data_IF_434243450845
#
_entry.id   IF_434243450845
#
_cell.length_a   1.000
_cell.length_b   1.000
_cell.length_c   1.000
_cell.angle_alpha   90.00
_cell.angle_beta   90.00
_cell.angle_gamma   90.00
#
_symmetry.space_group_name_H-M   'P 1'
#
loop_
_entity.id
_entity.type
_entity.pdbx_description
1 polymer ?
#
# COMPACT_ATOMS: atom_id res chain seq x y z
N UNK A 1 -11.12 -28.33 -24.25
CA UNK A 1 -10.32 -29.78 -24.74
C UNK A 1 -10.84 -30.09 -25.87
N UNK A 2 -10.08 -31.37 -26.50
CA UNK A 2 -10.19 -31.47 -28.03
C UNK A 2 -11.80 -31.85 -28.18
N UNK A 3 -12.67 -31.48 -29.18
CA UNK A 3 -14.24 -31.63 -29.05
C UNK A 3 -15.13 -30.84 -28.55
N UNK A 4 -14.48 -30.18 -27.72
CA UNK A 4 -15.91 -29.40 -26.98
C UNK A 4 -15.77 -29.43 -25.32
N UNK A 5 -16.85 -29.04 -24.93
CA UNK A 5 -16.85 -29.20 -23.26
C UNK A 5 -18.12 -30.11 -23.00
N UNK A 6 -17.86 -31.48 -23.02
CA UNK A 6 -19.08 -32.59 -22.44
C UNK A 6 -19.42 -32.50 -21.27
N UNK A 7 -19.25 -32.07 -20.26
CA UNK A 7 -19.40 -31.23 -19.15
C UNK A 7 -20.45 -30.69 -18.91
N UNK A 8 -20.36 -29.72 -19.64
CA UNK A 8 -20.97 -28.08 -19.98
C UNK A 8 -21.77 -28.85 -20.44
N UNK A 9 -21.60 -29.96 -22.00
CA UNK A 9 -23.31 -29.84 -22.46
C UNK A 9 -24.09 -30.78 -21.76
N UNK A 10 -23.30 -31.56 -21.27
CA UNK A 10 -24.43 -32.68 -20.19
C UNK A 10 -25.15 -31.49 -19.01
N UNK A 11 -24.44 -30.97 -18.60
CA UNK A 11 -24.89 -29.69 -17.36
C UNK A 11 -25.80 -29.11 -18.08
N UNK A 12 -26.09 -28.46 -19.62
CA UNK A 12 -27.09 -27.81 -19.69
C UNK A 12 -28.18 -28.78 -20.44
N UNK A 13 -28.29 -30.16 -19.95
CA UNK A 13 -29.62 -31.11 -20.54
C UNK A 13 -30.05 -31.27 -18.97
N UNK A 14 -30.45 -30.22 -18.64
CA UNK A 14 -31.14 -30.58 -17.19
C UNK A 14 -32.51 -31.73 -17.20
N UNK A 15 -32.10 -32.75 -16.16
CA UNK A 15 -33.18 -33.99 -16.40
C UNK A 15 -33.24 -34.91 -17.42
N UNK A 16 -32.16 -34.93 -18.70
CA UNK A 16 -32.50 -35.70 -19.82
C UNK A 16 -31.90 -37.46 -19.24
N UNK A 17 -32.69 -38.17 -20.26
CA UNK A 17 -32.90 -39.61 -20.19
C UNK A 17 -31.33 -39.84 -20.21
N UNK A 18 -30.83 -41.23 -19.83
CA UNK A 18 -29.23 -41.57 -20.12
C UNK A 18 -29.45 -42.06 -21.82
N UNK A 19 -30.42 -42.33 -22.78
CA UNK A 19 -30.16 -42.37 -24.25
C UNK A 19 -29.30 -41.19 -24.57
N UNK A 20 -30.20 -39.86 -23.92
CA UNK A 20 -29.63 -38.55 -24.03
C UNK A 20 -27.91 -38.54 -24.31
N UNK A 21 -27.63 -38.64 -23.03
CA UNK A 21 -25.99 -38.56 -22.51
C UNK A 21 -24.83 -39.51 -23.38
N UNK A 22 -25.50 -40.91 -23.86
CA UNK A 22 -25.01 -41.74 -24.38
C UNK A 22 -24.87 -41.00 -26.16
N UNK A 23 -26.27 -40.68 -26.55
CA UNK A 23 -26.07 -39.79 -27.70
C UNK A 23 -24.92 -38.98 -28.22
N UNK A 24 -24.74 -37.94 -27.07
CA UNK A 24 -24.09 -36.73 -26.76
C UNK A 24 -22.31 -37.29 -27.13
N UNK A 25 -22.22 -38.53 -26.04
CA UNK A 25 -20.77 -38.63 -25.41
C UNK A 25 -20.44 -39.76 -27.41
N UNK A 26 -20.99 -40.49 -27.73
CA UNK A 26 -21.05 -40.39 -29.01
C UNK A 26 -20.44 -39.55 -29.91
N UNK A 27 -21.15 -38.71 -30.08
CA UNK A 27 -21.11 -37.17 -30.87
C UNK A 27 -19.89 -36.57 -30.31
N UNK A 28 -19.85 -36.57 -29.16
CA UNK A 28 -18.32 -35.66 -28.78
C UNK A 28 -17.31 -36.39 -29.07
N UNK A 29 -17.38 -37.94 -29.19
CA UNK A 29 -16.38 -38.90 -29.64
C UNK A 29 -15.46 -38.62 -30.71
N UNK A 30 -16.52 -38.74 -31.76
CA UNK A 30 -16.26 -38.74 -32.93
C UNK A 30 -15.81 -37.07 -33.58
N UNK A 31 -16.55 -36.15 -32.55
CA UNK A 31 -15.86 -34.61 -32.93
C UNK A 31 -14.07 -34.47 -32.22
N UNK A 32 -13.96 -35.56 -31.63
CA UNK A 32 -12.53 -35.34 -30.78
C UNK A 32 -12.19 -36.36 -31.91
N UNK A 33 -12.32 -37.48 -32.27
CA UNK A 33 -11.54 -38.40 -32.55
C UNK A 33 -11.10 -37.39 -34.57
N UNK A 34 -12.22 -36.34 -34.91
CA UNK A 34 -12.00 -35.88 -36.09
C UNK A 34 -11.17 -34.66 -35.62
N UNK A 35 -10.83 -34.14 -34.81
CA UNK A 35 -9.71 -33.06 -34.53
C UNK A 35 -8.44 -33.65 -34.77
N UNK A 36 -8.12 -35.04 -33.95
CA UNK A 36 -7.05 -35.61 -34.00
C UNK A 36 -6.42 -35.77 -34.74
N UNK A 37 -7.68 -36.86 -35.70
CA UNK A 37 -6.80 -36.92 -36.84
C UNK A 37 -6.59 -36.06 -37.58
N UNK A 38 -7.30 -34.57 -37.38
CA UNK A 38 -6.71 -33.39 -38.33
C UNK A 38 -5.29 -32.83 -37.69
N UNK A 39 -4.94 -33.49 -36.95
CA UNK A 39 -3.25 -32.96 -36.30
C UNK A 39 -3.56 -32.18 -34.62
N UNK A 40 -4.84 -32.33 -34.49
CA UNK A 40 -5.18 -31.72 -33.06
C UNK A 40 -5.22 -30.00 -33.12
N UNK A 41 -4.81 -29.74 -32.26
CA UNK A 41 -5.01 -28.01 -31.54
C UNK A 41 -3.60 -27.44 -32.63
N UNK A 42 -4.05 -26.69 -33.21
CA UNK A 42 -2.71 -25.02 -33.86
C UNK A 42 -3.48 -24.06 -33.34
N UNK A 43 -2.34 -23.54 -32.63
CA UNK A 43 -1.99 -22.09 -31.74
C UNK A 43 -1.81 -21.11 -33.03
N UNK A 44 -2.54 -20.68 -33.29
CA UNK A 44 -1.84 -19.05 -33.81
C UNK A 44 -1.27 -17.99 -32.75
N UNK A 45 -0.02 -17.59 -32.74
CA UNK A 45 0.42 -16.39 -32.01
C UNK A 45 0.44 -15.19 -33.49
N UNK A 46 -0.36 -14.17 -32.91
CA UNK A 46 -0.21 -12.76 -34.25
C UNK A 46 1.28 -12.07 -33.54
N UNK A 47 1.43 -12.23 -32.40
CA UNK A 47 2.66 -11.25 -31.41
C UNK A 47 3.53 -12.55 -30.68
N UNK A 48 4.83 -11.97 -30.13
CA UNK A 48 5.56 -12.59 -29.25
C UNK A 48 5.07 -11.63 -28.13
N UNK A 49 4.97 -12.69 -26.58
CA UNK A 49 4.82 -11.60 -25.64
C UNK A 49 6.37 -11.51 -24.88
N UNK A 50 6.98 -10.86 -24.01
CA UNK A 50 7.64 -10.46 -23.57
C UNK A 50 8.90 -11.09 -22.97
N UNK A 51 8.25 -12.26 -22.36
CA UNK A 51 8.35 -13.34 -21.54
C UNK A 51 8.08 -14.93 -22.47
N UNK A 52 9.36 -14.98 -22.53
CA UNK A 52 9.80 -16.65 -23.12
C UNK A 52 8.89 -17.63 -22.78
N UNK A 53 8.35 -17.17 -21.19
CA UNK A 53 7.56 -18.71 -20.12
C UNK A 53 6.31 -18.47 -20.56
N UNK A 54 5.33 -17.31 -20.78
CA UNK A 54 4.31 -17.15 -21.68
C UNK A 54 3.56 -17.69 -23.02
N UNK A 55 4.89 -17.37 -23.73
CA UNK A 55 4.64 -18.01 -25.11
C UNK A 55 4.62 -19.53 -25.08
N UNK A 56 5.50 -19.91 -24.18
CA UNK A 56 5.43 -21.51 -23.78
C UNK A 56 4.57 -21.84 -23.37
N UNK A 57 3.93 -20.95 -22.28
CA UNK A 57 2.25 -21.43 -21.89
C UNK A 57 1.24 -21.48 -22.80
N UNK A 58 1.25 -20.76 -23.83
CA UNK A 58 0.70 -20.33 -25.04
C UNK A 58 0.58 -22.05 -25.72
N UNK A 59 2.08 -22.29 -26.34
CA UNK A 59 2.94 -23.83 -26.94
C UNK A 59 1.73 -24.44 -26.06
N UNK A 60 2.40 -24.66 -24.91
CA UNK A 60 1.73 -25.88 -24.30
C UNK A 60 0.27 -25.97 -23.69
N UNK A 61 -0.73 -25.37 -24.78
CA UNK A 61 -1.98 -25.61 -24.72
C UNK A 61 -2.37 -26.66 -25.78
N UNK A 62 -1.44 -26.67 -27.32
CA UNK A 62 -1.99 -27.92 -27.54
C UNK A 62 -0.58 -29.25 -27.42
N UNK A 63 -1.05 -30.44 -28.00
CA UNK A 63 -0.04 -31.24 -27.62
C UNK A 63 -0.56 -31.67 -26.20
N UNK A 64 -1.30 -31.54 -25.45
CA UNK A 64 -1.54 -32.18 -23.82
C UNK A 64 -2.28 -33.63 -24.00
N UNK A 65 -1.66 -34.20 -22.53
CA UNK A 65 -2.13 -35.45 -22.56
C UNK A 65 -1.59 -36.48 -23.70
N UNK A 66 -0.60 -36.27 -24.43
CA UNK A 66 -0.14 -36.83 -25.55
C UNK A 66 -0.57 -37.09 -27.04
N UNK A 67 -1.91 -35.72 -26.86
CA UNK A 67 -2.08 -35.66 -28.15
C UNK A 67 -1.44 -34.49 -29.26
N UNK A 68 -2.48 -35.11 -30.38
CA UNK A 68 -1.11 -34.30 -31.60
C UNK A 68 -1.55 -32.81 -31.44
N UNK A 69 -0.44 -31.80 -31.28
CA UNK A 69 -0.79 -30.04 -31.83
C UNK A 69 0.20 -29.58 -32.33
N UNK A 70 0.27 -28.50 -32.95
CA UNK A 70 1.02 -27.52 -33.44
C UNK A 70 1.06 -25.97 -33.12
N UNK A 71 2.24 -25.50 -33.17
CA UNK A 71 1.83 -23.37 -33.08
C UNK A 71 2.38 -22.92 -33.94
N UNK A 72 2.27 -21.92 -34.10
CA UNK A 72 2.92 -20.92 -35.44
C UNK A 72 2.63 -19.46 -34.64
N UNK A 73 4.16 -18.75 -35.21
CA UNK A 73 3.94 -17.06 -34.30
C UNK A 73 4.40 -16.79 -35.83
N UNK A 74 3.57 -15.19 -36.24
CA UNK A 74 3.54 -14.66 -37.08
C UNK A 74 3.86 -13.31 -36.56
N UNK A 75 4.87 -12.60 -36.89
CA UNK A 75 5.29 -11.53 -36.00
C UNK A 75 5.54 -10.21 -37.34
N UNK A 76 5.27 -9.19 -36.52
CA UNK A 76 5.97 -7.92 -37.52
C UNK A 76 7.10 -7.34 -37.00
N UNK A 77 7.81 -6.92 -38.08
CA UNK A 77 9.16 -6.07 -37.76
C UNK A 77 8.32 -4.80 -36.97
N UNK A 78 7.74 -4.31 -37.02
CA UNK A 78 6.84 -3.45 -35.97
C UNK A 78 6.03 -3.20 -34.85
N UNK A 79 6.09 -5.04 -34.45
CA UNK A 79 5.54 -5.25 -32.99
C UNK A 79 6.50 -4.93 -31.98
N UNK A 80 5.84 -4.47 -30.63
CA UNK A 80 6.89 -3.62 -29.87
C UNK A 80 7.67 -4.48 -29.42
N UNK A 81 7.96 -5.67 -29.30
CA UNK A 81 9.41 -6.36 -29.08
C UNK A 81 10.10 -6.24 -29.91
N UNK A 82 9.95 -6.12 -31.47
CA UNK A 82 11.16 -5.88 -32.45
C UNK A 82 11.39 -4.43 -32.68
N UNK A 83 10.75 -3.43 -32.33
CA UNK A 83 10.61 -1.97 -32.20
C UNK A 83 12.03 -1.45 -31.20
N UNK A 84 11.60 -2.10 -29.82
CA UNK A 84 12.52 -1.67 -28.78
C UNK A 84 13.89 -2.70 -29.09
N UNK A 85 14.27 -3.77 -30.37
CA UNK A 85 15.65 -4.32 -30.01
C UNK A 85 15.71 -4.50 -31.66
N UNK A 86 15.26 -4.10 -32.65
CA UNK A 86 15.20 -4.29 -34.14
C UNK A 86 15.50 -2.77 -34.41
N UNK A 87 17.78 -2.80 -34.34
CA UNK A 87 18.31 -1.93 -34.28
C UNK A 87 17.85 -1.62 -35.84
N UNK A 88 17.98 0.09 -36.45
CA UNK A 88 17.83 0.21 -37.63
C UNK A 88 18.57 -0.43 -38.86
N UNK A 89 19.68 -1.79 -38.31
CA UNK A 89 20.58 -2.29 -39.36
C UNK A 89 19.81 -3.79 -39.30
N UNK A 90 18.77 -4.19 -39.12
CA UNK A 90 18.27 -5.10 -38.93
C UNK A 90 17.03 -4.37 -40.62
N UNK A 91 16.51 -3.30 -40.29
CA UNK A 91 15.76 -3.33 -40.94
C UNK A 91 16.55 -2.94 -42.67
N UNK A 92 17.33 -2.04 -42.76
CA UNK A 92 18.37 -1.54 -43.49
C UNK A 92 18.93 -2.78 -44.24
N UNK A 93 19.30 -4.19 -43.41
CA UNK A 93 19.45 -5.08 -43.64
C UNK A 93 18.48 -6.17 -44.81
N UNK A 94 17.43 -6.31 -44.30
CA UNK A 94 15.74 -6.55 -45.21
C UNK A 94 15.91 -6.03 -46.12
N UNK A 95 15.88 -4.72 -46.08
CA UNK A 95 15.71 -3.79 -47.67
C UNK A 95 16.87 -4.05 -48.63
N UNK A 96 17.92 -4.50 -47.82
CA UNK A 96 19.34 -4.87 -48.72
C UNK A 96 19.00 -6.05 -49.33
N UNK A 97 18.15 -6.94 -48.74
CA UNK A 97 18.21 -8.52 -48.93
C UNK A 97 16.71 -7.84 -50.83
N UNK A 98 16.34 -7.52 -50.73
CA UNK A 98 15.46 -6.97 -51.78
C UNK A 98 14.01 -8.33 -51.58
N UNK A 99 13.88 -8.34 -50.37
CA UNK A 99 12.14 -8.92 -49.84
C UNK A 99 11.11 -7.67 -50.23
N UNK A 100 10.11 -8.04 -51.23
CA UNK A 100 9.28 -7.32 -51.43
C UNK A 100 8.27 -7.55 -50.17
N UNK A 101 7.20 -6.50 -49.86
CA UNK A 101 6.37 -6.01 -49.34
C UNK A 101 5.55 -7.51 -48.82
N UNK A 102 5.25 -7.92 -48.17
CA UNK A 102 4.28 -9.23 -47.70
C UNK A 102 4.80 -10.59 -47.84
N UNK A 103 5.98 -10.58 -48.45
CA UNK A 103 6.76 -12.05 -47.90
C UNK A 103 7.57 -12.18 -46.55
N UNK A 104 6.70 -13.79 -46.48
CA UNK A 104 7.21 -14.21 -44.73
C UNK A 104 8.46 -14.60 -44.95
N UNK A 105 9.20 -13.89 -43.84
CA UNK A 105 10.83 -14.63 -43.58
C UNK A 105 10.89 -15.48 -42.66
N UNK A 106 11.32 -17.21 -42.85
CA UNK A 106 11.28 -18.29 -42.38
C UNK A 106 12.96 -18.01 -42.37
N UNK A 107 13.54 -17.51 -41.51
CA UNK A 107 15.35 -17.35 -41.19
C UNK A 107 15.52 -17.81 -39.58
N UNK A 108 16.48 -18.82 -39.64
CA UNK A 108 16.88 -19.24 -38.05
C UNK A 108 17.73 -17.79 -37.37
N UNK A 109 18.43 -16.85 -38.30
CA UNK A 109 18.99 -15.87 -37.69
C UNK A 109 18.19 -14.54 -37.22
N UNK A 110 16.72 -14.73 -37.68
CA UNK A 110 15.73 -13.82 -37.34
C UNK A 110 15.27 -14.06 -36.01
N UNK A 111 14.58 -16.00 -35.92
CA UNK A 111 14.38 -16.89 -35.03
C UNK A 111 15.15 -16.33 -33.82
N UNK A 112 16.79 -16.29 -33.61
CA UNK A 112 17.59 -16.16 -32.84
C UNK A 112 17.42 -14.92 -32.49
N UNK A 113 17.24 -13.90 -33.38
CA UNK A 113 17.56 -12.64 -32.85
C UNK A 113 16.52 -11.90 -32.13
N UNK A 114 15.27 -12.58 -32.57
CA UNK A 114 13.90 -12.29 -31.54
C UNK A 114 14.03 -13.47 -30.26
N UNK A 115 14.76 -14.15 -30.10
CA UNK A 115 15.04 -14.94 -28.60
C UNK A 115 16.04 -13.86 -28.28
N UNK A 116 16.62 -13.24 -28.56
CA UNK A 116 17.77 -12.41 -27.46
C UNK A 116 17.37 -11.41 -27.51
N UNK A 117 16.17 -10.72 -28.33
CA UNK A 117 15.40 -9.86 -27.79
C UNK A 117 14.60 -9.77 -26.65
N UNK A 118 13.86 -11.12 -26.93
CA UNK A 118 12.88 -11.58 -25.39
C UNK A 118 13.86 -11.84 -24.27
N UNK A 119 15.18 -12.47 -24.23
CA UNK A 119 16.14 -12.34 -23.10
C UNK A 119 16.24 -11.11 -22.42
N UNK A 120 16.68 -9.83 -23.73
CA UNK A 120 17.21 -8.61 -23.05
C UNK A 120 15.93 -7.82 -22.50
N UNK A 121 14.86 -7.97 -22.76
CA UNK A 121 13.74 -7.48 -22.11
C UNK A 121 13.70 -8.50 -20.99
N UNK A 122 13.27 -9.88 -20.71
CA UNK A 122 13.09 -10.27 -19.85
C UNK A 122 14.49 -9.81 -18.55
N UNK A 123 15.25 -9.51 -18.76
CA UNK A 123 16.62 -9.30 -17.73
C UNK A 123 16.52 -8.12 -17.72
N UNK A 124 15.65 -7.00 -18.14
CA UNK A 124 15.82 -5.66 -18.27
C UNK A 124 14.40 -5.65 -16.74
N UNK A 125 13.08 -5.99 -17.17
CA UNK A 125 12.42 -6.39 -16.60
C UNK A 125 12.43 -6.99 -15.29
N UNK A 126 13.37 -8.38 -14.99
CA UNK A 126 13.88 -8.94 -13.83
C UNK A 126 14.21 -7.66 -13.02
N UNK A 127 15.72 -6.69 -13.33
CA UNK A 127 16.07 -5.45 -12.79
C UNK A 127 15.20 -4.45 -12.31
N UNK A 128 14.50 -4.09 -13.24
CA UNK A 128 13.68 -2.99 -12.75
C UNK A 128 13.01 -3.79 -11.33
N UNK A 129 12.18 -5.15 -11.50
CA UNK A 129 11.70 -5.67 -10.28
C UNK A 129 12.98 -5.96 -9.28
N UNK A 130 13.80 -6.72 -9.23
CA UNK A 130 14.78 -6.40 -7.89
C UNK A 130 15.12 -5.27 -7.33
N UNK A 131 15.00 -3.72 -8.44
CA UNK A 131 14.85 -2.91 -7.90
C UNK A 131 13.84 -2.17 -6.82
N UNK A 132 12.99 -2.65 -7.09
CA UNK A 132 11.41 -2.62 -6.56
C UNK A 132 11.94 -3.58 -5.42
N UNK A 133 12.25 -4.45 -4.93
CA UNK A 133 12.10 -5.35 -4.09
C UNK A 133 13.28 -5.11 -3.04
N UNK A 134 14.41 -4.35 -3.79
CA UNK A 134 15.01 -3.93 -2.67
C UNK A 134 14.48 -2.43 -1.75
N UNK A 135 13.72 -1.77 -2.25
CA UNK A 135 12.92 -0.95 -1.58
C UNK A 135 11.80 -1.91 -0.51
N UNK A 136 11.14 -2.60 -1.27
CA UNK A 136 9.49 -2.89 -0.62
C UNK A 136 10.35 -4.07 0.77
N UNK A 137 11.41 -5.08 0.56
CA UNK A 137 12.00 -5.77 1.47
C UNK A 137 12.38 -4.55 2.74
N UNK A 138 12.44 -3.38 3.03
CA UNK A 138 12.70 -2.42 4.55
C UNK A 138 11.10 -1.90 4.86
N UNK A 139 10.19 -1.72 4.08
CA UNK A 139 9.33 -1.44 4.42
C UNK A 139 8.13 -2.76 4.93
N UNK A 140 8.60 -3.75 4.77
CA UNK A 140 8.31 -5.19 4.82
C UNK A 140 8.83 -5.63 6.14
N UNK A 141 10.30 -5.27 6.63
CA UNK A 141 10.60 -5.60 7.75
C UNK A 141 9.85 -4.74 8.75
N UNK A 142 9.96 -3.22 8.72
CA UNK A 142 9.23 -2.78 9.59
C UNK A 142 7.61 -3.17 9.76
N UNK A 143 7.03 -3.59 8.98
CA UNK A 143 5.39 -4.01 8.35
C UNK A 143 5.50 -5.30 9.69
N UNK A 144 6.34 -5.96 9.42
CA UNK A 144 6.37 -7.29 10.60
C UNK A 144 6.46 -6.73 11.99
N UNK A 145 7.26 -6.20 12.49
CA UNK A 145 7.46 -5.38 13.67
C UNK A 145 6.50 -4.66 14.22
N UNK A 146 5.49 -3.72 13.33
CA UNK A 146 4.30 -3.19 13.82
C UNK A 146 3.30 -4.35 13.77
N UNK A 147 2.93 -5.03 12.67
CA UNK A 147 1.81 -6.08 13.08
C UNK A 147 2.33 -7.01 14.28
N UNK A 148 3.60 -7.24 14.62
CA UNK A 148 3.44 -8.07 15.85
C UNK A 148 3.14 -7.40 17.02
N UNK A 149 3.69 -6.16 17.01
CA UNK A 149 2.92 -5.38 18.29
C UNK A 149 1.57 -4.76 18.70
N UNK A 150 1.02 -4.58 17.15
CA UNK A 150 -0.39 -4.68 17.05
C UNK A 150 -0.90 -5.86 17.42
N UNK A 151 -0.53 -7.01 17.31
CA UNK A 151 -1.15 -8.64 17.61
C UNK A 151 -0.97 -8.80 18.86
N UNK A 152 0.14 -8.35 19.33
CA UNK A 152 0.84 -8.74 21.05
C UNK A 152 -0.78 -8.20 21.58
N UNK A 153 -0.79 -6.64 21.39
CA UNK A 153 -1.41 -5.57 22.10
C UNK A 153 -2.73 -6.54 21.69
N UNK A 154 -3.66 -6.69 20.68
CA UNK A 154 -4.82 -7.04 20.74
C UNK A 154 -4.90 -8.36 21.63
N UNK A 155 -3.78 -9.40 21.55
CA UNK A 155 -3.91 -10.57 22.57
C UNK A 155 -3.75 -10.22 24.40
N UNK A 156 -3.08 -9.11 24.29
CA UNK A 156 -2.56 -8.54 25.93
C UNK A 156 -4.03 -8.73 26.58
N UNK A 157 -4.05 -8.92 27.88
CA UNK A 157 -5.28 -8.57 28.42
C UNK A 157 -4.75 -7.38 29.27
N UNK A 158 -3.64 -7.05 29.64
CA UNK A 158 -3.41 -5.76 30.32
C UNK A 158 -2.48 -5.30 29.39
N UNK A 159 -2.27 -3.55 29.58
CA UNK A 159 -1.19 -3.35 28.76
C UNK A 159 -0.38 -2.11 29.97
N UNK A 160 -0.67 -2.43 31.16
CA UNK A 160 -0.14 -1.41 32.37
C UNK A 160 1.14 -1.33 32.22
N UNK A 161 2.57 -1.93 32.20
CA UNK A 161 3.68 -2.45 32.00
C UNK A 161 4.66 -1.74 31.00
N UNK A 162 3.22 -1.90 29.76
CA UNK A 162 3.87 -1.31 28.78
C UNK A 162 3.20 0.77 28.85
N UNK A 163 2.57 1.02 28.86
CA UNK A 163 2.02 2.29 29.47
C UNK A 163 3.19 2.74 30.43
N UNK A 164 3.21 1.66 31.60
CA UNK A 164 4.37 2.69 32.79
C UNK A 164 5.42 2.74 32.32
N UNK A 165 6.12 2.27 31.26
CA UNK A 165 7.53 1.80 30.47
C UNK A 165 7.63 3.34 29.73
N UNK A 166 6.40 3.42 28.58
CA UNK A 166 6.81 4.57 27.80
C UNK A 166 6.20 5.99 28.37
N UNK A 167 5.48 5.92 29.89
CA UNK A 167 5.42 6.87 30.81
C UNK A 167 6.88 7.41 31.08
N UNK A 168 7.65 6.52 32.02
CA UNK A 168 8.78 6.60 31.98
C UNK A 168 9.89 7.40 30.66
N UNK A 169 9.81 6.56 29.78
CA UNK A 169 10.59 7.00 28.64
C UNK A 169 10.42 8.55 27.93
N UNK A 170 8.65 8.38 28.00
CA UNK A 170 8.52 10.25 27.58
C UNK A 170 9.05 10.61 28.42
N UNK A 171 8.85 11.00 29.70
CA UNK A 171 9.26 12.34 30.23
C UNK A 171 10.60 12.14 30.90
N UNK A 172 11.25 10.95 30.49
CA UNK A 172 12.87 11.07 30.76
C UNK A 172 13.12 12.00 29.87
N UNK A 173 12.71 11.47 28.50
CA UNK A 173 13.17 12.02 27.40
C UNK A 173 12.71 13.52 27.35
N UNK A 174 11.73 14.30 27.66
CA UNK A 174 11.39 15.58 27.82
C UNK A 174 12.57 15.90 29.09
N UNK A 175 12.75 15.70 29.94
CA UNK A 175 13.38 15.87 31.09
C UNK A 175 14.85 16.18 30.26
N UNK A 176 15.57 15.35 29.52
CA UNK A 176 16.38 15.39 29.12
C UNK A 176 16.92 16.66 28.30
N UNK A 177 16.10 17.44 27.54
CA UNK A 177 16.16 18.54 26.95
C UNK A 177 15.65 19.97 27.94
N UNK A 178 15.35 19.66 28.42
CA UNK A 178 15.43 20.89 29.83
C UNK A 178 16.01 20.70 31.22
N UNK A 179 16.43 19.57 31.76
CA UNK A 179 17.45 19.49 32.88
C UNK A 179 18.23 18.42 32.51
N UNK A 180 19.29 18.94 31.69
CA UNK A 180 20.17 17.86 30.77
C UNK A 180 20.94 17.24 31.87
N UNK A 181 21.66 16.00 31.99
CA UNK A 181 22.24 14.94 32.91
C UNK A 181 23.33 15.49 33.21
N UNK A 182 23.60 16.02 34.91
CA UNK A 182 25.22 16.53 35.01
C UNK A 182 25.05 18.04 35.46
N UNK A 183 24.08 18.66 35.20
CA UNK A 183 23.93 19.89 34.85
C UNK A 183 23.67 21.05 36.05
N UNK A 184 24.09 22.14 36.51
CA UNK A 184 23.93 23.01 37.34
C UNK A 184 22.16 23.74 37.19
N UNK A 185 21.73 23.84 38.33
CA UNK A 185 20.60 25.03 38.07
C UNK A 185 20.62 25.80 37.60
N UNK A 186 21.47 26.66 36.62
CA UNK A 186 21.46 27.79 36.56
C UNK A 186 20.83 27.49 34.42
N UNK A 187 21.68 26.14 34.54
CA UNK A 187 21.24 25.51 32.58
C UNK A 187 19.82 24.80 32.65
N UNK A 188 18.79 24.84 33.83
CA UNK A 188 18.00 24.44 33.83
C UNK A 188 16.85 25.21 32.95
N UNK A 189 15.97 24.62 32.10
CA UNK A 189 14.76 25.58 31.83
C UNK A 189 13.45 25.50 31.92
N UNK A 190 13.08 25.48 33.42
CA UNK A 190 12.15 25.21 34.32
C UNK A 190 10.85 25.47 33.67
N UNK A 191 10.73 27.12 33.34
CA UNK A 191 10.43 27.65 32.69
C UNK A 191 9.19 26.71 31.31
N UNK A 192 10.11 26.42 30.41
CA UNK A 192 10.09 25.91 29.75
C UNK A 192 9.33 24.92 29.70
N UNK A 193 9.98 23.96 30.48
CA UNK A 193 9.02 22.52 31.06
C UNK A 193 7.96 22.51 31.74
N UNK A 194 7.51 23.58 32.57
CA UNK A 194 6.42 23.48 33.10
C UNK A 194 5.16 24.16 32.53
N UNK A 195 5.96 24.79 31.07
CA UNK A 195 4.68 25.63 30.03
C UNK A 195 4.34 24.15 29.41
N UNK A 196 5.07 23.21 28.80
CA UNK A 196 5.38 21.89 28.14
C UNK A 196 4.28 20.92 28.96
N UNK A 197 4.60 20.90 29.84
CA UNK A 197 3.84 19.68 30.69
C UNK A 197 2.37 20.50 30.86
N UNK A 198 2.05 21.10 30.95
CA UNK A 198 0.85 21.65 31.10
C UNK A 198 -0.08 22.23 29.56
N UNK A 199 1.26 22.41 28.55
CA UNK A 199 0.33 22.70 27.18
C UNK A 199 0.06 21.32 26.90
N UNK A 200 0.82 20.32 26.70
CA UNK A 200 0.87 19.39 25.68
C UNK A 200 0.26 17.81 26.65
N UNK A 201 0.49 17.87 27.85
CA UNK A 201 -0.15 17.23 29.14
C UNK A 201 -1.10 16.83 30.06
N UNK A 202 -1.26 18.41 30.14
CA UNK A 202 -2.47 18.95 30.95
C UNK A 202 -1.98 18.58 32.16
N UNK A 203 -0.73 18.52 32.81
CA UNK A 203 0.12 18.30 33.80
C UNK A 203 0.51 19.72 34.38
N UNK A 204 -0.35 20.26 35.69
CA UNK A 204 0.47 21.42 36.46
C UNK A 204 1.63 21.19 37.47
N UNK A 205 2.33 21.60 37.24
CA UNK A 205 3.84 21.20 38.70
C UNK A 205 4.01 22.53 38.42
N UNK A 206 4.24 23.26 39.74
CA UNK A 206 4.78 23.73 40.24
C UNK A 206 6.39 23.91 40.54
N UNK A 207 7.03 23.52 39.92
CA UNK A 207 8.24 22.96 39.96
C UNK A 207 9.58 24.44 40.55
N UNK A 208 8.93 25.60 40.21
CA UNK A 208 9.77 26.76 41.02
C UNK A 208 9.55 26.93 42.10
N UNK A 209 8.39 26.62 42.33
CA UNK A 209 8.21 26.41 44.30
C UNK A 209 8.68 25.42 45.38
N UNK A 210 8.90 24.45 44.53
CA UNK A 210 9.91 23.26 45.19
C UNK A 210 11.26 23.46 44.58
N UNK A 211 12.14 24.44 44.17
CA UNK A 211 13.18 25.17 44.27
C UNK A 211 13.44 25.74 44.96
N UNK A 212 12.78 26.95 45.04
CA UNK A 212 13.12 28.17 46.16
C UNK A 212 12.50 27.21 47.43
N UNK A 213 11.95 25.96 47.75
CA UNK A 213 11.77 25.79 49.15
C UNK A 213 12.89 24.68 49.75
N UNK A 214 13.67 23.95 48.61
CA UNK A 214 14.83 23.17 49.03
C UNK A 214 15.95 23.48 47.64
N UNK A 215 16.78 24.12 48.26
CA UNK A 215 18.09 24.76 47.29
C UNK A 215 19.07 23.58 47.17
N UNK A 216 19.07 22.36 47.80
CA UNK A 216 19.81 21.17 47.91
C UNK A 216 19.42 20.07 47.04
N UNK A 217 18.04 20.29 46.24
CA UNK A 217 17.73 19.34 45.47
C UNK A 217 18.54 19.40 44.01
N UNK A 218 19.24 18.27 43.76
CA UNK A 218 20.50 17.86 43.30
C UNK A 218 18.99 17.53 41.64
N UNK A 219 19.51 17.23 40.28
CA UNK A 219 18.87 17.23 39.53
C UNK A 219 18.31 15.77 39.41
N UNK A 220 19.02 14.75 39.95
CA UNK A 220 18.45 13.66 40.12
C UNK A 220 17.11 13.29 40.95
N UNK A 221 17.59 14.33 42.30
CA UNK A 221 16.36 14.09 43.43
C UNK A 221 15.40 14.53 42.37
N UNK A 222 15.55 15.81 41.66
CA UNK A 222 14.42 16.32 40.79
C UNK A 222 13.38 15.96 40.15
N UNK A 223 14.71 15.45 39.07
CA UNK A 223 13.68 14.16 38.36
C UNK A 223 12.60 13.09 38.53
N UNK A 224 13.53 12.62 40.28
CA UNK A 224 12.83 11.71 40.68
C UNK A 224 11.46 12.11 41.18
N UNK A 225 11.57 13.60 41.81
CA UNK A 225 10.26 14.24 42.18
C UNK A 225 9.10 13.97 41.10
N UNK A 226 9.44 14.82 39.70
CA UNK A 226 8.64 14.79 39.11
C UNK A 226 7.83 13.60 38.59
N UNK A 227 8.95 12.65 38.59
CA UNK A 227 8.31 11.39 37.87
C UNK A 227 7.45 10.93 38.88
N UNK A 228 7.67 10.83 40.59
CA UNK A 228 6.61 10.75 41.12
C UNK A 228 5.32 11.43 40.90
N UNK A 229 5.08 12.96 41.02
CA UNK A 229 4.57 13.44 41.24
C UNK A 229 3.49 13.42 39.45
N UNK A 230 3.67 12.87 38.69
CA UNK A 230 3.65 12.73 37.04
C UNK A 230 2.88 11.39 37.17
N UNK A 231 3.51 10.41 38.06
CA UNK A 231 3.01 8.86 38.26
C UNK A 231 1.41 9.10 39.34
N UNK A 232 2.03 9.86 40.44
CA UNK A 232 0.85 10.06 41.09
C UNK A 232 -0.53 10.54 40.24
N UNK A 233 -0.63 11.81 39.21
CA UNK A 233 -1.39 12.84 39.14
C UNK A 233 -2.40 11.23 37.91
N UNK A 234 -1.33 10.52 37.56
CA UNK A 234 -2.20 8.76 36.66
C UNK A 234 -2.60 8.34 37.30
N UNK A 235 -2.09 7.78 38.51
CA UNK A 235 -2.89 7.02 39.56
C UNK A 235 -4.31 7.41 40.35
N UNK A 236 -4.03 8.87 40.45
CA UNK A 236 -5.07 9.62 40.93
C UNK A 236 -6.12 9.59 39.35
N UNK A 237 -6.27 10.03 38.56
CA UNK A 237 -6.78 9.88 37.15
C UNK A 237 -7.65 8.52 37.26
N UNK A 238 -6.54 7.62 36.95
CA UNK A 238 -7.15 5.92 37.35
C UNK A 238 -8.15 5.41 38.14
N UNK A 239 -8.05 6.39 39.65
CA UNK A 239 -9.07 6.05 40.20
C UNK A 239 -10.55 6.40 40.14
N UNK A 240 -10.51 8.02 39.71
CA UNK A 240 -11.66 8.51 38.83
C UNK A 240 -12.74 8.26 38.06
N UNK A 241 -11.65 7.43 36.80
CA UNK A 241 -12.20 6.60 35.92
C UNK A 241 -12.41 5.17 35.73
N UNK A 242 -12.21 4.67 36.66
CA UNK A 242 -12.05 3.16 37.44
C UNK A 242 -11.09 2.07 36.56
N UNK A 243 -10.07 1.60 37.39
CA UNK A 243 -9.27 0.53 36.70
C UNK A 243 -9.16 0.01 35.55
N UNK A 244 -10.57 -1.04 35.04
CA UNK A 244 -11.10 -1.60 34.20
C UNK A 244 -11.28 -0.64 32.78
N UNK A 245 -12.21 0.38 33.25
CA UNK A 245 -12.11 0.98 31.89
C UNK A 245 -11.17 1.64 31.45
N UNK A 246 -9.63 2.60 32.19
CA UNK A 246 -9.04 2.83 32.25
C UNK A 246 -8.23 1.80 30.69
N UNK A 247 -8.02 0.80 31.54
CA UNK A 247 -7.22 -0.42 30.74
C UNK A 247 -7.95 -0.52 29.30
N UNK A 248 -9.08 -0.34 28.79
CA UNK A 248 -9.70 -0.28 27.84
C UNK A 248 -9.51 0.64 27.16
N UNK A 249 -9.44 2.06 27.40
CA UNK A 249 -9.33 3.17 27.22
C UNK A 249 -7.69 3.09 26.62
N UNK A 250 -6.80 2.68 27.37
CA UNK A 250 -5.30 2.37 27.08
C UNK A 250 -5.30 1.82 26.19
N UNK A 251 -5.81 0.44 25.88
CA UNK A 251 -5.51 -0.67 24.42
C UNK A 251 -6.05 0.04 23.49
N UNK A 252 -7.45 0.81 23.73
CA UNK A 252 -7.83 1.22 22.12
C UNK A 252 -6.84 2.56 21.70
N UNK A 253 -6.05 3.61 22.94
CA UNK A 253 -5.83 4.73 22.40
C UNK A 253 -4.20 4.33 21.69
N UNK A 254 -3.67 2.96 22.56
CA UNK A 254 -2.46 2.45 21.58
C UNK A 254 -2.52 2.13 20.07
N UNK A 255 -3.78 1.51 20.26
CA UNK A 255 -4.21 1.01 18.65
C UNK A 255 -4.40 1.67 17.90
N UNK A 256 -4.88 3.00 18.15
CA UNK A 256 -5.38 4.25 17.53
C UNK A 256 -4.51 4.85 16.67
N UNK A 257 -3.34 5.11 17.37
CA UNK A 257 -2.51 6.01 17.58
C UNK A 257 -1.50 5.00 16.65
N UNK A 258 -1.03 4.01 17.30
CA UNK A 258 -0.36 2.92 16.07
C UNK A 258 -0.80 2.58 14.92
N UNK A 259 -1.75 2.81 14.60
CA UNK A 259 -2.48 2.42 13.08
C UNK A 259 -2.29 4.18 12.47
N UNK A 260 -2.55 4.65 13.24
CA UNK A 260 -2.07 6.26 12.48
C UNK A 260 -0.84 6.88 12.19
N UNK A 261 0.55 6.75 12.76
CA UNK A 261 1.46 6.85 12.71
C UNK A 261 1.80 5.49 11.95
N UNK A 262 1.47 4.32 11.36
CA UNK A 262 2.03 3.82 10.52
C UNK A 262 1.95 3.92 9.43
N UNK A 263 0.10 4.08 8.92
CA UNK A 263 -0.24 4.82 7.77
C UNK A 263 0.56 6.25 7.58
N UNK A 264 1.06 6.59 8.54
CA UNK A 264 1.73 8.15 8.01
C UNK A 264 3.15 7.67 7.54
N UNK A 265 3.66 6.68 8.19
CA UNK A 265 5.48 6.54 7.61
C UNK A 265 5.02 5.51 6.42
N UNK A 266 3.84 5.37 6.33
CA UNK A 266 4.14 4.21 4.92
C UNK A 266 4.21 5.50 3.69
N UNK A 267 3.43 6.02 3.56
CA UNK A 267 3.28 7.78 3.00
C UNK A 267 5.01 8.24 3.07
N UNK A 268 5.31 8.68 4.16
CA UNK A 268 6.69 8.94 4.15
C UNK A 268 7.81 8.41 3.20
N UNK A 269 7.67 7.26 3.62
CA UNK A 269 8.48 6.12 3.16
C UNK A 269 8.23 6.36 1.43
N UNK A 270 6.71 5.97 1.29
CA UNK A 270 6.83 6.52 -0.43
C UNK A 270 7.21 7.62 -1.36
N UNK A 271 7.25 9.03 -0.50
CA UNK A 271 8.15 10.04 -0.47
C UNK A 271 9.56 9.92 -0.80
N UNK A 272 9.89 9.40 0.49
CA UNK A 272 11.17 9.29 0.62
C UNK A 272 11.84 7.93 -0.56
N UNK A 273 11.40 7.14 -1.32
CA UNK A 273 11.30 6.21 -2.32
C UNK A 273 11.43 7.44 -3.43
N UNK A 274 10.88 8.01 -3.77
CA UNK A 274 10.59 8.98 -4.97
C UNK A 274 11.38 9.46 -5.16
N UNK A 275 12.08 10.84 -3.88
CA UNK A 275 12.97 11.49 -3.77
C UNK A 275 14.36 10.88 -3.87
N UNK A 276 15.07 9.75 -3.82
CA UNK A 276 16.45 8.92 -3.31
C UNK A 276 17.07 8.46 -3.72
N UNK A 277 16.66 8.76 -5.41
CA UNK A 277 16.93 8.81 -6.11
C UNK A 277 18.48 9.85 -6.86
N UNK A 278 17.89 10.93 -6.15
CA UNK A 278 18.66 12.32 -6.31
C UNK A 278 19.75 12.42 -5.61
N UNK A 279 20.13 11.26 -4.35
CA UNK A 279 20.99 11.27 -3.77
C UNK A 279 22.40 10.47 -4.69
N UNK A 280 22.22 9.79 -5.67
CA UNK A 280 23.13 9.52 -6.93
C UNK A 280 24.01 10.72 -7.65
N UNK A 281 23.30 12.08 -7.30
CA UNK A 281 24.17 13.28 -7.51
C UNK A 281 25.48 13.59 -6.22
N UNK A 282 25.04 13.17 -5.50
CA UNK A 282 25.83 13.72 -4.90
C UNK A 282 26.71 13.00 -4.21
N UNK A 283 26.94 11.55 -4.88
CA UNK A 283 28.02 9.82 -5.02
C UNK A 283 27.23 8.92 -4.39
N UNK A 284 26.63 9.39 -3.49
CA UNK A 284 25.66 8.46 -2.46
C UNK A 284 25.24 7.21 -3.32
N UNK A 285 25.14 5.81 -2.56
CA UNK A 285 24.31 4.98 -3.12
C UNK A 285 22.40 5.63 -2.59
N UNK A 286 21.61 4.79 -3.46
CA UNK A 286 20.61 5.74 -3.07
C UNK A 286 20.00 4.25 -2.31
N UNK A 287 20.44 3.23 -2.28
CA UNK A 287 19.92 1.91 -1.51
C UNK A 287 20.28 2.29 0.00
N UNK A 288 21.74 2.68 -0.22
CA UNK A 288 22.22 2.25 1.35
C UNK A 288 21.38 4.00 2.06
N UNK A 289 21.44 5.13 1.18
CA UNK A 289 20.80 6.30 1.76
C UNK A 289 19.24 6.16 2.23
N UNK A 290 18.36 5.18 1.42
CA UNK A 290 17.33 4.75 1.65
C UNK A 290 16.97 4.01 3.01
N UNK A 291 17.66 3.11 3.32
CA UNK A 291 17.53 1.88 4.00
C UNK A 291 17.87 2.84 5.44
N UNK A 292 19.25 3.89 5.66
CA UNK A 292 19.53 4.47 6.57
C UNK A 292 18.11 5.52 6.81
N UNK A 293 17.75 6.20 6.19
CA UNK A 293 16.78 7.71 6.11
C UNK A 293 15.41 6.94 6.48
N UNK A 294 14.86 6.02 5.80
CA UNK A 294 13.89 4.68 6.08
C UNK A 294 14.22 4.16 7.34
N UNK A 295 15.03 4.14 8.12
CA UNK A 295 15.60 3.36 9.78
C UNK A 295 15.18 4.92 10.31
N UNK A 296 15.73 5.61 10.23
CA UNK A 296 15.60 7.08 11.12
C UNK A 296 14.21 7.48 11.18
N UNK A 297 13.24 7.66 10.24
CA UNK A 297 11.94 7.71 10.29
C UNK A 297 11.29 6.86 11.06
N UNK A 298 11.74 5.29 10.60
CA UNK A 298 10.89 4.61 11.80
C UNK A 298 11.05 4.49 13.25
N UNK A 299 12.11 4.86 13.42
CA UNK A 299 12.72 5.47 14.90
C UNK A 299 11.97 6.40 15.83
N UNK A 300 12.28 7.18 14.81
CA UNK A 300 10.95 8.57 15.36
C UNK A 300 9.58 8.13 15.26
N UNK A 301 9.01 7.60 14.21
CA UNK A 301 7.84 7.36 14.02
C UNK A 301 7.29 6.18 15.83
N UNK A 302 8.61 5.76 16.12
CA UNK A 302 7.95 4.82 17.24
C UNK A 302 8.04 5.83 18.60
N UNK A 303 8.78 6.54 18.53
CA UNK A 303 9.17 7.59 19.74
C UNK A 303 7.72 8.72 19.63
N UNK A 304 7.33 8.92 18.45
CA UNK A 304 6.10 9.57 18.21
C UNK A 304 4.90 8.98 18.89
N UNK A 305 4.80 7.71 18.47
CA UNK A 305 4.01 7.09 18.83
C UNK A 305 3.78 7.28 20.37
N UNK A 306 4.63 6.87 21.57
CA UNK A 306 4.75 6.83 22.80
C UNK A 306 4.57 7.92 23.16
N UNK A 307 5.16 9.19 22.66
CA UNK A 307 4.95 10.66 23.10
C UNK A 307 3.39 10.62 23.12
N UNK A 308 2.19 10.30 21.63
CA UNK A 308 0.89 10.45 21.63
C UNK A 308 0.00 10.03 22.06
N UNK A 309 0.70 8.51 22.44
CA UNK A 309 -0.26 7.79 23.71
C UNK A 309 -0.70 8.53 25.31
N UNK A 310 0.91 8.60 25.39
CA UNK A 310 1.22 9.60 26.93
C UNK A 310 0.24 10.79 26.94
N UNK A 311 0.50 11.65 25.77
CA UNK A 311 0.01 12.62 26.04
C UNK A 311 -1.61 13.19 25.85
N UNK A 312 -2.15 12.14 25.33
CA UNK A 312 -3.39 11.34 25.12
C UNK A 312 -4.16 11.23 25.83
N UNK A 313 -3.83 9.84 27.08
CA UNK A 313 -3.96 9.52 28.05
C UNK A 313 -4.29 10.72 29.29
N UNK A 314 -2.75 11.52 28.74
CA UNK A 314 -3.04 12.17 30.11
C UNK A 314 -4.24 13.66 29.93
N UNK A 315 -4.70 13.70 28.91
CA UNK A 315 -5.59 14.34 28.33
C UNK A 315 -7.09 13.83 28.46
N UNK A 316 -7.44 12.79 28.30
CA UNK A 316 -8.81 12.33 28.33
C UNK A 316 -8.98 12.44 29.77
N UNK A 317 -10.59 13.22 30.12
CA UNK A 317 -11.57 13.06 30.94
C UNK A 317 -12.01 13.09 30.58
N UNK A 318 -13.32 11.90 31.17
CA UNK A 318 -14.68 11.21 31.56
C UNK A 318 -15.58 12.14 32.41
N UNK A 319 -16.16 13.07 31.96
CA UNK A 319 -16.99 13.80 32.21
C UNK A 319 -18.57 13.45 33.05
N UNK A 320 -19.17 12.71 31.87
CA UNK A 320 -20.72 12.07 32.35
C UNK A 320 -20.78 10.67 32.09
N UNK A 321 -21.96 10.13 32.73
CA UNK A 321 -22.10 8.99 32.10
C UNK A 321 -22.07 8.25 31.03
N UNK A 322 -23.12 9.72 30.17
CA UNK A 322 -23.15 9.47 29.09
C UNK A 322 -22.13 9.36 27.97
N UNK A 323 -21.14 9.73 28.43
CA UNK A 323 -19.53 9.27 27.69
C UNK A 323 -18.95 8.24 28.17
N UNK A 324 -19.44 7.46 28.65
CA UNK A 324 -19.11 5.63 29.33
C UNK A 324 -20.36 5.18 28.15
N UNK A 325 -21.04 5.47 28.44
CA UNK A 325 -22.42 4.80 27.39
C UNK A 325 -22.06 4.87 25.83
N UNK A 326 -21.25 6.13 25.41
CA UNK A 326 -20.63 6.27 24.38
C UNK A 326 -19.46 5.49 23.61
N UNK A 327 -18.76 5.10 24.65
CA UNK A 327 -17.31 4.40 24.86
C UNK A 327 -18.06 2.94 24.52
N UNK A 328 -19.02 2.73 25.38
CA UNK A 328 -19.13 0.99 24.82
C UNK A 328 -20.19 0.58 23.82
N UNK A 329 -20.84 2.02 23.84
CA UNK A 329 -21.78 2.15 22.28
C UNK A 329 -21.11 1.61 21.19
N UNK A 330 -19.56 2.33 21.41
CA UNK A 330 -18.70 1.79 19.80
C UNK A 330 -18.21 0.56 19.88
N UNK A 331 -17.66 0.15 20.83
CA UNK A 331 -17.38 -1.26 21.30
C UNK A 331 -18.50 -2.42 20.77
N UNK A 332 -19.81 -1.76 20.64
CA UNK A 332 -20.96 -2.97 20.36
C UNK A 332 -20.93 -2.51 18.98
N UNK A 333 -20.32 -1.43 18.34
CA UNK A 333 -20.77 -1.32 16.77
C UNK A 333 -19.71 -1.62 15.65
N UNK A 334 -18.50 -2.03 16.46
CA UNK A 334 -16.93 -2.56 16.13
C UNK A 334 -17.18 -4.21 15.09
N UNK A 335 -17.70 -4.75 16.08
CA UNK A 335 -18.11 -6.04 15.32
C UNK A 335 -18.36 -6.14 14.02
N UNK A 336 -17.60 -5.79 13.26
CA UNK A 336 -17.79 -5.72 11.75
C UNK A 336 -17.32 -6.75 11.07
N UNK A 337 -18.11 -7.91 10.58
CA UNK A 337 -18.55 -9.11 9.59
C UNK A 337 -17.95 -8.75 8.92
N UNK A 338 -16.18 -9.22 9.00
CA UNK A 338 -15.74 -9.46 7.98
C UNK A 338 -16.13 -10.27 6.51
N UNK A 339 -16.90 -10.34 6.16
CA UNK A 339 -17.57 -11.36 4.87
C UNK A 339 -16.45 -10.44 3.86
N UNK A 340 -15.17 -11.71 3.23
CA UNK A 340 -15.10 -11.43 1.98
C UNK A 340 -16.33 -11.58 1.26
N UNK A 341 -16.19 -10.40 0.08
CA UNK A 341 -17.66 -11.00 -0.83
C UNK A 341 -16.88 -12.07 -1.81
N UNK A 342 -17.23 -13.07 -1.91
CA UNK A 342 -17.00 -14.57 -2.64
C UNK A 342 -17.21 -13.41 -4.21
N UNK A 343 -16.27 -14.17 -5.45
CA UNK A 343 -16.64 -13.70 -6.55
C UNK A 343 -18.01 -13.99 -7.33
N UNK A 344 -18.42 -14.84 -6.56
CA UNK A 344 -19.83 -15.42 -7.01
C UNK A 344 -20.94 -13.78 -6.38
N UNK A 345 -20.38 -13.08 -5.58
CA UNK A 345 -21.41 -11.88 -5.30
C UNK A 345 -21.04 -10.50 -6.07
N UNK A 346 -19.93 -10.44 -6.43
CA UNK A 346 -19.39 -9.89 -7.20
C UNK A 346 -20.24 -9.61 -9.05
N UNK A 347 -20.62 -11.03 -9.44
CA UNK A 347 -21.29 -11.52 -10.74
C UNK A 347 -22.82 -11.10 -10.37
N UNK A 348 -23.56 -11.23 -9.13
CA UNK A 348 -24.77 -10.97 -8.95
C UNK A 348 -25.40 -9.52 -8.85
N UNK A 349 -24.88 -9.16 -8.57
CA UNK A 349 -24.77 -6.89 -8.18
C UNK A 349 -24.37 -6.66 -9.22
N UNK A 350 -24.13 -7.06 -10.79
CA UNK A 350 -23.36 -6.42 -11.94
C UNK A 350 -25.35 -6.93 -12.74
N UNK A 351 -26.23 -7.85 -11.98
CA UNK A 351 -27.89 -7.44 -13.04
C UNK A 351 -28.46 -6.93 -12.44
N UNK A 352 -28.49 -6.14 -11.62
CA UNK A 352 -29.12 -5.39 -11.27
C UNK A 352 -29.57 -3.91 -11.35
N UNK A 353 -27.90 -3.11 -12.40
CA UNK A 353 -27.97 -2.19 -12.54
C UNK A 353 -27.82 -1.18 -14.29
N UNK A 354 -28.97 -2.11 -14.80
CA UNK A 354 -28.93 -2.35 -16.46
C UNK A 354 -29.57 -1.43 -16.58
N UNK A 355 -30.42 -0.47 -15.59
CA UNK A 355 -31.05 1.35 -16.16
C UNK A 355 -30.26 2.41 -15.86
N UNK A 356 -28.97 2.60 -15.30
CA UNK A 356 -28.52 3.93 -15.28
C UNK A 356 -27.41 3.74 -16.62
N UNK A 357 -27.77 4.35 -17.57
CA UNK A 357 -26.94 4.82 -18.82
C UNK A 357 -25.86 5.80 -18.14
N UNK A 358 -24.57 5.30 -18.84
CA UNK A 358 -23.95 6.62 -18.30
C UNK A 358 -23.97 7.65 -19.17
N UNK A 359 -24.75 8.82 -18.78
CA UNK A 359 -25.05 9.52 -19.57
C UNK A 359 -23.70 10.41 -19.13
N UNK A 360 -22.82 11.04 -20.48
CA UNK A 360 -21.44 12.33 -20.36
C UNK A 360 -22.32 12.76 -19.39
N UNK A 361 -21.43 13.58 -18.46
CA UNK A 361 -21.43 14.48 -18.01
C UNK A 361 -21.55 15.61 -19.38
N UNK A 362 -23.06 16.47 -19.01
CA UNK A 362 -23.05 17.70 -19.77
C UNK A 362 -22.88 19.08 -18.56
N UNK A 363 -21.57 19.54 -19.16
CA UNK A 363 -21.47 21.32 -18.47
C UNK A 363 -22.93 21.51 -18.56
N UNK A 364 -23.66 22.35 -17.33
CA UNK A 364 -24.77 23.32 -17.75
C UNK A 364 -24.02 24.66 -18.24
N UNK A 365 -23.08 24.54 -18.39
CA UNK A 365 -22.78 26.46 -18.73
C UNK A 365 -21.68 26.08 -20.34
N UNK A 366 -21.96 26.66 -21.64
CA UNK A 366 -20.82 26.90 -22.36
C UNK A 366 -19.00 27.05 -22.13
N UNK A 367 -18.56 26.18 -22.40
CA UNK A 367 -16.91 26.57 -22.17
C UNK A 367 -16.68 27.82 -22.50
N UNK A 368 -16.31 28.92 -22.24
CA UNK A 368 -15.55 30.40 -22.13
C UNK A 368 -14.23 30.33 -23.09
N UNK A 369 -14.08 30.72 -23.92
CA UNK A 369 -12.62 30.68 -24.42
C UNK A 369 -12.19 31.65 -23.57
N UNK A 370 -10.75 31.08 -23.98
CA UNK A 370 -9.61 32.66 -22.83
C UNK A 370 -9.82 33.99 -23.77
N UNK A 371 -10.18 34.16 -24.87
CA UNK A 371 -10.28 35.61 -26.47
C UNK A 371 -11.49 36.13 -26.31
N UNK A 372 -12.51 35.29 -25.58
CA UNK A 372 -13.79 35.52 -25.54
C UNK A 372 -14.19 36.86 -24.84
N UNK A 373 -15.33 37.69 -24.72
CA UNK A 373 -15.83 38.82 -24.03
C UNK A 373 -16.11 37.79 -22.56
N UNK A 374 -15.98 38.31 -21.94
CA UNK A 374 -16.18 38.27 -20.70
C UNK A 374 -17.34 38.14 -20.01
N UNK A 375 -18.34 37.52 -19.62
CA UNK A 375 -19.90 37.06 -19.55
C UNK A 375 -20.32 38.10 -18.20
N UNK A 376 -19.25 38.79 -17.44
CA UNK A 376 -19.84 39.60 -16.55
C UNK A 376 -19.86 40.93 -16.96
N UNK A 377 -20.03 41.30 -18.54
CA UNK A 377 -20.40 42.51 -19.00
C UNK A 377 -19.15 43.40 -19.17
N UNK A 378 -18.28 43.57 -18.57
CA UNK A 378 -16.57 44.48 -18.43
C UNK A 378 -16.22 44.55 -20.03
N UNK A 379 -16.84 43.98 -20.70
CA UNK A 379 -15.83 44.60 -22.05
C UNK A 379 -14.68 43.82 -22.33
N UNK A 380 -14.11 43.20 -21.31
CA UNK A 380 -12.67 42.52 -21.35
C UNK A 380 -12.76 41.52 -21.85
N UNK A 381 -11.76 40.83 -22.53
CA UNK A 381 -11.58 39.38 -22.81
C UNK A 381 -11.77 38.65 -21.64
N UNK A 382 -12.05 37.33 -21.43
CA UNK A 382 -12.05 36.44 -20.28
C UNK A 382 -10.65 36.47 -19.49
N UNK A 383 -9.68 36.36 -20.28
CA UNK A 383 -8.01 35.89 -19.87
C UNK A 383 -7.73 36.92 -18.96
N UNK A 384 -8.51 38.41 -18.94
CA UNK A 384 -8.28 39.83 -18.31
C UNK A 384 -8.83 40.28 -17.31
N UNK A 385 -10.03 39.10 -17.24
CA UNK A 385 -10.93 39.60 -16.58
C UNK A 385 -11.11 38.23 -15.37
N UNK A 386 -12.61 37.60 -15.19
CA UNK A 386 -12.11 36.49 -13.99
C UNK A 386 -11.52 34.82 -14.59
N UNK A 387 -10.84 34.88 -15.99
CA UNK A 387 -10.01 33.98 -15.96
C UNK A 387 -8.00 34.31 -16.17
N UNK A 388 -8.21 35.96 -14.99
CA UNK A 388 -7.05 35.62 -15.08
C UNK A 388 -6.52 34.55 -13.72
N UNK A 389 -5.25 33.96 -14.39
CA UNK A 389 -4.75 33.33 -13.03
C UNK A 389 -3.79 33.92 -12.53
N UNK A 390 -4.08 34.34 -11.48
CA UNK A 390 -3.00 35.38 -10.20
C UNK A 390 -1.48 34.66 -9.98
#
# INVERSE_FOLDING_TARGET
MLGGNYEAEIKALDNSSSAKIDSLKKDWEQRHNNVIESGGLHIIGTERHESRRIDNQLRGRSGRQGDPGSSRFYLSLEDNLMRIFANEWVSSTMEKLGMGEGEAIESRLVTRAIENAQRKVEAHNFDIRKHLLDFDDVANDQRKVIYQQREDLLNSEDVLDEIDSMRFDVFESLLDNYIPHESMHEMWEIDGLEEVLQNEFGVIIDIKSWLSQDESLYEESLRKKIHNEVDKIYKDKEKEITSDLMRRIEKQVMLDVLDRHWKENLVNMDHLRQGIGLRSFAAKNPKQEYKRESFDLFLQMLENIKRDVIVFLYRVSIRTEEDIELAEKRENKQKVNYRHPSVQDSMSNNRQDEGAANKPFVRGKPKIRRNEPCPCGSGKKYKQCHGRIS
#
